data_IF_149833807062
#
_entry.id   IF_149833807062
#
_cell.length_a   1.000
_cell.length_b   1.000
_cell.length_c   1.000
_cell.angle_alpha   90.00
_cell.angle_beta   90.00
_cell.angle_gamma   90.00
#
_symmetry.space_group_name_H-M   'P 1'
#
loop_
_entity.id
_entity.type
_entity.pdbx_description
1 polymer ?
#
# COMPACT_ATOMS: atom_id res chain seq x y z
N UNK A 1 -7.70 18.74 5.61
CA UNK A 1 -8.59 17.29 5.61
C UNK A 1 -8.68 16.72 4.50
N UNK A 2 -8.62 15.50 4.76
CA UNK A 2 -8.45 15.10 3.46
C UNK A 2 -9.98 13.94 2.83
N UNK A 3 -10.58 13.60 1.90
CA UNK A 3 -11.62 12.92 1.48
C UNK A 3 -11.60 11.58 1.43
N UNK A 4 -12.61 11.03 2.26
CA UNK A 4 -12.75 9.46 2.08
C UNK A 4 -13.33 9.20 1.06
N UNK A 5 -12.71 8.30 -0.28
CA UNK A 5 -13.48 7.63 -0.79
C UNK A 5 -14.51 6.66 -1.23
N UNK A 6 -16.05 6.81 -1.52
CA UNK A 6 -16.89 5.96 -1.43
C UNK A 6 -15.96 4.66 -1.84
N UNK A 7 -15.81 3.61 -1.37
CA UNK A 7 -15.52 2.19 -1.90
C UNK A 7 -16.40 1.95 -3.05
N UNK A 8 -15.62 1.02 -4.29
CA UNK A 8 -16.79 0.77 -5.32
C UNK A 8 -16.62 -0.78 -4.84
N UNK A 9 -17.63 -1.38 -5.55
CA UNK A 9 -17.65 -2.86 -5.35
C UNK A 9 -16.04 -3.78 -5.69
N UNK A 10 -15.79 -3.27 -6.76
CA UNK A 10 -14.20 -3.77 -7.09
C UNK A 10 -13.07 -3.94 -6.04
N UNK A 11 -13.45 -3.04 -5.28
CA UNK A 11 -12.33 -2.68 -4.25
C UNK A 11 -12.50 -3.47 -2.96
N UNK A 12 -13.70 -4.55 -2.88
CA UNK A 12 -13.76 -5.25 -2.03
C UNK A 12 -13.65 -4.88 -0.18
N UNK A 13 -12.87 -5.44 0.40
CA UNK A 13 -12.46 -4.49 1.67
C UNK A 13 -11.89 -3.72 1.72
N UNK A 14 -11.27 -3.14 0.67
CA UNK A 14 -10.59 -1.99 0.52
C UNK A 14 -10.99 -0.60 0.51
N UNK A 15 -10.90 0.84 1.10
CA UNK A 15 -11.16 2.19 1.11
C UNK A 15 -9.91 2.95 0.78
N UNK A 16 -10.24 4.43 0.19
CA UNK A 16 -9.00 5.23 0.22
C UNK A 16 -9.55 6.53 1.13
N UNK A 17 -8.30 7.02 1.48
CA UNK A 17 -8.85 8.33 2.11
C UNK A 17 -7.49 9.46 1.19
N UNK A 18 -7.96 9.83 0.37
CA UNK A 18 -6.89 10.79 -0.07
C UNK A 18 -6.21 12.24 0.99
N UNK A 19 -5.10 12.66 0.41
CA UNK A 19 -5.06 13.39 1.18
C UNK A 19 -3.51 14.07 0.13
N UNK A 20 -2.71 15.37 0.47
CA UNK A 20 -2.30 16.30 -0.56
C UNK A 20 -1.12 15.91 -1.28
N UNK A 21 -0.42 14.74 -0.94
CA UNK A 21 0.99 14.20 -1.60
C UNK A 21 0.83 12.67 -1.27
N UNK A 22 0.10 12.06 -0.42
CA UNK A 22 -0.08 10.80 -0.11
C UNK A 22 -1.93 10.52 0.06
N UNK A 23 -2.07 8.89 0.18
CA UNK A 23 -3.45 8.45 0.62
C UNK A 23 -3.16 7.51 1.72
N UNK A 24 -4.57 7.38 2.52
CA UNK A 24 -4.24 6.21 3.28
C UNK A 24 -5.11 4.99 2.41
N UNK A 25 -4.62 3.97 2.21
CA UNK A 25 -5.30 2.47 2.27
C UNK A 25 -5.87 1.74 3.09
N UNK A 26 -6.98 1.64 3.46
CA UNK A 26 -7.88 0.90 4.74
C UNK A 26 -8.21 -0.24 4.04
N UNK A 27 -7.48 -1.13 5.19
CA UNK A 27 -8.43 -2.81 4.40
C UNK A 27 -9.48 -3.15 5.90
N UNK A 28 -10.41 -3.13 5.77
CA UNK A 28 -11.90 -3.79 6.74
C UNK A 28 -11.66 -5.02 7.09
N UNK A 29 -11.97 -5.36 8.06
CA UNK A 29 -12.15 -6.63 7.94
C UNK A 29 -10.57 -7.91 8.29
N UNK A 30 -9.98 -7.08 8.68
CA UNK A 30 -8.19 -7.73 8.30
C UNK A 30 -8.21 -8.86 8.56
N UNK A 31 -8.10 -10.03 8.13
CA UNK A 31 -8.06 -11.25 8.83
C UNK A 31 -6.81 -11.70 10.10
N UNK A 32 -7.25 -12.60 11.11
CA UNK A 32 -6.57 -12.89 11.93
C UNK A 32 -5.18 -13.46 11.53
N UNK A 33 -3.96 -12.87 11.61
CA UNK A 33 -3.07 -13.55 10.68
C UNK A 33 -2.65 -12.57 9.27
N UNK A 34 -2.95 -11.46 9.69
CA UNK A 34 -2.33 -10.50 8.98
C UNK A 34 -1.02 -10.02 9.70
N UNK A 35 0.04 -10.42 9.13
CA UNK A 35 1.73 -10.29 9.58
C UNK A 35 2.29 -8.84 9.09
N UNK A 36 2.55 -7.89 10.06
CA UNK A 36 3.57 -6.79 9.73
C UNK A 36 4.57 -7.34 10.47
N UNK A 37 5.88 -6.93 9.54
CA UNK A 37 7.04 -7.13 10.27
C UNK A 37 7.65 -6.57 11.38
N UNK A 38 8.30 -6.04 12.08
CA UNK A 38 9.12 -5.00 13.08
C UNK A 38 9.25 -4.08 12.50
N UNK A 39 9.61 -3.84 11.37
CA UNK A 39 9.32 -2.45 10.69
C UNK A 39 8.11 -1.79 10.06
N UNK A 40 7.25 -2.85 10.24
CA UNK A 40 5.63 -1.70 9.75
C UNK A 40 5.91 -1.83 8.40
N UNK A 41 6.46 -2.33 6.91
CA UNK A 41 7.38 -1.86 5.85
C UNK A 41 6.68 -3.24 5.27
N UNK A 42 6.28 -4.34 5.29
CA UNK A 42 5.90 -5.76 4.94
C UNK A 42 4.55 -5.58 5.39
N UNK A 43 3.33 -6.38 4.68
CA UNK A 43 2.18 -6.99 5.00
C UNK A 43 1.54 -7.89 4.42
N UNK A 44 1.46 -8.94 4.84
CA UNK A 44 0.98 -10.36 4.31
C UNK A 44 -1.12 -10.44 4.39
N UNK A 45 -1.39 -10.45 3.21
CA UNK A 45 -2.73 -10.52 2.71
C UNK A 45 -3.11 -11.45 2.08
N UNK A 46 -4.71 -11.79 2.05
CA UNK A 46 -4.66 -12.96 1.34
C UNK A 46 -4.98 -12.86 -0.37
N UNK A 47 -4.15 -13.99 -1.22
CA UNK A 47 -3.81 -13.87 -2.38
C UNK A 47 -4.93 -12.79 -3.40
N UNK A 48 -6.18 -13.48 -2.65
CA UNK A 48 -7.39 -12.54 -3.75
C UNK A 48 -7.50 -11.19 -3.23
N UNK A 49 -6.86 -10.68 -2.75
CA UNK A 49 -6.46 -8.82 -2.36
C UNK A 49 -5.70 -8.08 -3.35
N UNK A 50 -5.16 -9.18 -4.44
CA UNK A 50 -4.63 -7.98 -5.16
C UNK A 50 -5.54 -7.55 -6.50
N UNK A 51 -6.34 -7.95 -6.98
CA UNK A 51 -7.70 -7.21 -8.07
C UNK A 51 -8.20 -6.14 -6.96
N UNK A 52 -8.39 -6.34 -6.00
CA UNK A 52 -9.18 -5.39 -4.97
C UNK A 52 -8.15 -4.47 -4.83
N UNK A 53 -7.19 -4.50 -4.45
CA UNK A 53 -5.66 -3.38 -3.97
C UNK A 53 -5.66 -3.19 -5.52
N UNK A 54 -5.70 -3.74 -6.27
CA UNK A 54 -5.03 -2.62 -7.57
C UNK A 54 -6.82 -1.91 -8.24
N UNK A 55 -8.29 -2.16 -7.84
CA UNK A 55 -8.83 -1.44 -8.40
C UNK A 55 -9.05 -0.11 -7.61
N UNK A 56 -8.65 -0.25 -5.92
CA UNK A 56 -8.07 1.04 -5.32
C UNK A 56 -7.20 1.50 -5.74
N UNK A 57 -5.44 1.34 -6.16
CA UNK A 57 -5.24 1.92 -7.10
C UNK A 57 -5.59 3.27 -8.56
N UNK A 58 -6.90 1.86 -8.85
CA UNK A 58 -7.77 2.81 -10.07
C UNK A 58 -7.99 4.09 -9.58
N UNK A 59 -8.90 3.80 -8.27
CA UNK A 59 -9.68 4.73 -7.73
C UNK A 59 -8.71 5.78 -7.83
N UNK A 60 -7.54 5.52 -6.93
CA UNK A 60 -6.66 6.67 -6.60
C UNK A 60 -5.79 7.64 -7.73
N UNK A 61 -5.75 6.75 -9.24
CA UNK A 61 -5.09 7.47 -10.32
C UNK A 61 -6.34 8.46 -11.40
N UNK A 62 -7.55 8.16 -10.82
CA UNK A 62 -8.77 8.54 -11.51
C UNK A 62 -9.02 9.98 -10.64
N UNK A 63 -9.02 10.13 -9.40
CA UNK A 63 -8.85 11.27 -8.66
C UNK A 63 -8.84 12.58 -8.66
N UNK A 64 -9.05 13.99 -9.15
CA UNK A 64 -8.83 15.24 -9.34
C UNK A 64 -7.31 15.33 -8.54
N UNK A 65 -7.46 14.85 -7.45
CA UNK A 65 -6.43 15.55 -6.64
C UNK A 65 -4.87 14.93 -6.74
N UNK A 66 -5.33 13.85 -7.50
CA UNK A 66 -4.26 12.93 -7.98
C UNK A 66 -3.00 13.73 -8.73
N UNK A 67 -1.98 14.15 -8.28
CA UNK A 67 -0.84 14.51 -8.73
C UNK A 67 0.05 13.49 -9.26
N UNK A 68 0.26 12.82 -10.86
CA UNK A 68 1.31 12.35 -10.82
C UNK A 68 2.69 12.37 -10.53
N UNK A 69 2.95 12.69 -9.00
CA UNK A 69 4.32 12.98 -9.15
C UNK A 69 5.50 12.06 -9.31
N UNK A 70 6.34 12.89 -10.23
CA UNK A 70 7.63 12.04 -10.82
C UNK A 70 8.17 11.18 -9.61
N UNK A 71 8.81 9.95 -9.85
CA UNK A 71 9.73 8.87 -8.74
C UNK A 71 11.31 10.11 -8.86
N UNK A 72 12.07 9.87 -7.74
CA UNK A 72 12.89 10.43 -7.89
C UNK A 72 13.65 9.22 -9.16
N UNK A 73 15.30 9.88 -9.53
CA UNK A 73 15.99 9.53 -10.73
C UNK A 73 16.89 8.36 -9.91
N UNK A 74 17.20 7.26 -10.33
CA UNK A 74 17.75 5.89 -9.88
C UNK A 74 19.45 6.67 -9.88
N UNK A 75 19.14 6.22 -8.65
CA UNK A 75 20.41 6.70 -7.83
C UNK A 75 19.55 7.99 -6.53
N UNK A 76 18.64 8.64 -7.23
CA UNK A 76 18.47 9.26 -5.77
C UNK A 76 17.42 8.53 -5.06
N UNK A 77 17.81 8.67 -3.84
CA UNK A 77 16.86 8.02 -2.69
C UNK A 77 15.38 9.12 -2.83
N UNK A 78 14.35 8.24 -2.53
CA UNK A 78 12.84 8.37 -2.46
C UNK A 78 13.40 9.17 -0.97
N UNK A 79 12.23 10.38 -0.80
CA UNK A 79 12.11 11.08 0.42
C UNK A 79 11.30 10.06 1.35
N UNK A 80 11.60 9.47 2.43
CA UNK A 80 11.19 8.96 3.38
C UNK A 80 11.02 9.39 4.68
N UNK A 81 11.01 10.83 4.60
CA UNK A 81 10.82 11.67 5.79
C UNK A 81 9.53 11.26 5.97
N UNK A 82 8.74 10.96 5.80
CA UNK A 82 6.94 10.80 6.20
C UNK A 82 7.43 9.43 6.68
N UNK A 83 8.18 8.29 6.16
CA UNK A 83 8.43 7.21 6.67
C UNK A 83 8.68 6.93 8.38
N UNK A 84 8.95 6.19 9.17
CA UNK A 84 9.91 6.24 9.89
C UNK A 84 11.07 6.04 10.04
N UNK A 85 11.75 7.07 10.86
CA UNK A 85 13.77 7.37 10.55
C UNK A 85 13.75 5.90 11.04
N UNK A 86 15.29 5.65 9.73
CA UNK A 86 16.37 4.78 10.36
C UNK A 86 16.72 4.71 11.73
N UNK A 87 16.63 3.43 12.33
CA UNK A 87 17.16 3.20 13.72
C UNK A 87 16.09 3.40 14.64
N UNK A 88 14.97 4.02 14.76
CA UNK A 88 14.18 4.00 15.74
C UNK A 88 13.72 2.84 16.30
N UNK A 89 12.88 2.08 15.55
CA UNK A 89 12.83 0.57 16.02
C UNK A 89 12.75 -0.28 15.09
N UNK A 90 13.69 -0.71 13.50
CA UNK A 90 13.15 -1.74 13.03
C UNK A 90 14.25 -0.99 11.45
N UNK A 91 14.62 -1.73 10.19
CA UNK A 91 15.41 -1.93 8.97
C UNK A 91 14.68 -0.22 8.49
N UNK A 92 15.20 0.49 7.86
CA UNK A 92 15.12 0.93 6.40
C UNK A 92 13.56 0.79 6.07
N UNK A 93 12.98 2.12 5.19
CA UNK A 93 11.85 1.55 4.51
C UNK A 93 12.37 0.96 3.00
N UNK A 94 12.19 -0.16 2.27
CA UNK A 94 12.29 -0.60 0.79
C UNK A 94 12.30 0.44 0.09
N UNK A 95 13.18 1.41 -1.07
CA UNK A 95 12.95 2.37 -1.84
C UNK A 95 12.28 2.00 -2.89
N UNK A 96 11.55 0.14 -2.85
CA UNK A 96 11.09 -0.53 -3.75
C UNK A 96 9.83 -1.19 -3.80
N UNK A 97 9.14 -1.62 -4.55
CA UNK A 97 7.75 -2.33 -4.11
C UNK A 97 8.48 -3.87 -4.41
N UNK A 98 8.21 -4.24 -3.48
CA UNK A 98 8.11 -6.10 -4.11
C UNK A 98 7.23 -6.86 -3.51
N UNK A 99 6.57 -7.09 -4.53
CA UNK A 99 5.04 -8.09 -4.44
C UNK A 99 5.14 -9.85 -4.63
N UNK A 100 4.96 -10.43 -3.88
CA UNK A 100 5.50 -11.53 -4.26
C UNK A 100 4.38 -12.50 -3.53
N UNK A 101 3.81 -13.85 -4.35
CA UNK A 101 2.45 -14.71 -4.00
C UNK A 101 3.40 -16.13 -3.35
N UNK A 102 2.75 -16.38 -2.30
CA UNK A 102 3.00 -17.80 -1.95
C UNK A 102 1.82 -18.30 -1.16
N UNK A 103 1.28 -19.10 -2.38
CA UNK A 103 0.49 -19.75 -2.28
C UNK A 103 -0.94 -19.00 -1.70
N UNK A 104 -1.88 -18.96 -1.21
CA UNK A 104 -3.10 -17.97 -1.12
C UNK A 104 -2.55 -17.12 -0.11
N UNK A 105 -1.19 -16.23 -0.40
CA UNK A 105 -0.75 -15.37 0.40
C UNK A 105 -0.01 -14.67 -0.74
N UNK A 106 -0.65 -12.64 -0.33
CA UNK A 106 0.27 -11.96 -0.67
C UNK A 106 0.93 -11.12 0.24
N UNK A 107 2.41 -11.19 -0.29
CA UNK A 107 3.44 -10.65 0.09
C UNK A 107 3.67 -9.15 -0.49
N UNK A 108 3.44 -7.99 0.65
CA UNK A 108 3.48 -6.83 0.00
C UNK A 108 4.65 -6.05 0.63
N UNK A 109 5.84 -5.81 0.37
CA UNK A 109 7.12 -4.79 0.32
C UNK A 109 7.18 -3.52 -0.01
N UNK A 110 7.43 -2.27 0.50
CA UNK A 110 8.03 -1.39 0.04
C UNK A 110 7.91 -0.13 0.31
N UNK A 111 8.18 1.19 0.24
CA UNK A 111 8.06 2.20 0.69
C UNK A 111 6.89 3.16 1.16
N UNK A 112 6.36 2.25 2.26
CA UNK A 112 5.32 2.29 3.44
C UNK A 112 5.08 2.31 4.57
N UNK A 113 4.00 2.35 5.64
CA UNK A 113 3.83 1.94 6.89
C UNK A 113 2.51 1.10 7.08
N UNK A 114 2.74 0.44 8.21
CA UNK A 114 1.30 -0.15 7.81
C UNK A 114 0.88 -0.13 9.53
N UNK A 115 -0.17 -0.06 9.70
CA UNK A 115 -0.85 -0.34 10.78
C UNK A 115 -1.89 -1.34 10.83
N UNK A 116 -2.12 -1.88 11.71
CA UNK A 116 -2.73 -2.69 12.52
C UNK A 116 -3.61 -2.96 13.57
N UNK A 117 -4.91 -2.46 13.53
CA UNK A 117 -5.72 -2.03 14.83
C UNK A 117 -6.49 -3.63 14.98
N UNK A 118 -5.84 -4.29 15.96
CA UNK A 118 -6.55 -5.65 15.76
C UNK A 118 -7.94 -5.67 16.55
N UNK A 119 -7.78 -4.61 17.40
CA UNK A 119 -9.35 -4.56 17.96
C UNK A 119 -10.52 -4.11 17.11
N UNK A 120 -10.17 -3.40 16.16
CA UNK A 120 -10.85 -2.45 15.09
C UNK A 120 -11.06 -3.85 13.62
N UNK A 121 -9.78 -4.87 13.46
CA UNK A 121 -10.02 -5.45 12.52
C UNK A 121 -9.42 -4.78 11.46
N UNK A 122 -8.69 -3.23 11.64
CA UNK A 122 -8.27 -2.39 10.69
C UNK A 122 -7.02 -2.90 10.01
N UNK A 123 -6.50 -2.58 8.99
CA UNK A 123 -4.97 -2.92 8.21
C UNK A 123 -5.27 -1.75 7.66
N UNK A 124 -4.52 -0.24 7.93
CA UNK A 124 -4.57 0.76 7.59
C UNK A 124 -2.75 1.04 7.01
N UNK A 125 -2.43 1.74 5.58
CA UNK A 125 -1.29 2.20 5.08
C UNK A 125 -1.32 3.95 4.76
N UNK A 126 -0.14 4.09 4.67
CA UNK A 126 -0.24 5.36 3.54
C UNK A 126 0.78 5.45 2.71
N UNK A 127 -0.04 5.43 1.30
CA UNK A 127 1.29 5.92 0.24
C UNK A 127 1.24 7.01 -0.61
N UNK A 128 2.75 7.27 -1.02
CA UNK A 128 3.06 8.79 -1.65
C UNK A 128 2.26 7.76 -3.05
N UNK A 129 1.80 9.29 -3.59
CA UNK A 129 1.39 9.43 -5.09
C UNK A 129 2.12 8.77 -6.10
N UNK A 130 3.64 8.74 -6.19
CA UNK A 130 5.12 8.66 -6.60
C UNK A 130 4.80 7.32 -6.86
N UNK A 131 4.80 6.37 -5.96
CA UNK A 131 4.75 5.17 -5.68
C UNK A 131 3.07 4.39 -6.23
N UNK A 132 2.50 4.38 -6.77
CA UNK A 132 1.75 3.86 -7.15
C UNK A 132 1.88 3.28 -8.39
N UNK A 133 2.61 4.10 -9.47
CA UNK A 133 2.61 3.14 -11.07
C UNK A 133 3.51 2.20 -10.42
N UNK A 134 4.56 2.38 -9.51
CA UNK A 134 5.62 0.86 -9.26
C UNK A 134 5.27 -0.27 -8.78
N UNK A 135 3.82 0.20 -7.58
CA UNK A 135 2.92 -0.94 -6.73
C UNK A 135 1.88 -1.46 -7.87
N UNK A 136 1.74 -1.03 -8.55
CA UNK A 136 0.61 -1.37 -9.91
C UNK A 136 1.42 -2.45 -10.32
N UNK A 137 2.08 -2.24 -11.20
CA UNK A 137 3.17 -2.73 -11.80
C UNK A 137 3.58 -4.15 -11.29
N UNK A 138 4.04 -4.14 -10.03
CA UNK A 138 4.38 -5.36 -9.26
C UNK A 138 3.29 -6.22 -9.21
N UNK A 139 1.62 -5.50 -9.00
CA UNK A 139 0.45 -6.25 -8.03
C UNK A 139 0.05 -6.74 -9.56
N UNK A 140 0.20 -6.24 -11.21
CA UNK A 140 -0.34 -6.66 -11.86
C UNK A 140 0.89 -8.38 -12.83
N UNK A 141 2.27 -7.87 -12.38
CA UNK A 141 3.39 -8.71 -12.68
C UNK A 141 2.76 -9.81 -12.05
N UNK A 142 2.30 -10.21 -10.51
CA UNK A 142 2.05 -11.30 -9.69
C UNK A 142 0.23 -12.13 -10.27
N UNK A 143 -0.57 -10.89 -10.78
CA UNK A 143 -1.86 -11.32 -10.83
C UNK A 143 -1.81 -12.17 -12.00
N UNK A 144 -1.08 -11.85 -13.50
CA UNK A 144 -0.81 -12.33 -14.18
C UNK A 144 -0.37 -13.86 -14.69
N UNK A 145 0.48 -14.10 -13.58
CA UNK A 145 1.11 -15.59 -13.42
C UNK A 145 0.06 -16.58 -12.31
N UNK A 146 -1.21 -16.01 -11.82
CA UNK A 146 -2.25 -16.82 -10.96
C UNK A 146 -3.18 -17.29 -11.89
#
# INVERSE_FOLDING_TARGET
MGAIQEPTPAMGPYWVEIRGESFYLTRGNAPAGVVTQPGRHEVVVPAGDAPHILAALDQVAAHPQWQRWPRPAEGEQPDTSWTRAPGGQGPAADPHWTVTLDGDRLHLRGPWVVYHETHRHLLGTELCYRDVPQLRDALAAVTKEA
#
